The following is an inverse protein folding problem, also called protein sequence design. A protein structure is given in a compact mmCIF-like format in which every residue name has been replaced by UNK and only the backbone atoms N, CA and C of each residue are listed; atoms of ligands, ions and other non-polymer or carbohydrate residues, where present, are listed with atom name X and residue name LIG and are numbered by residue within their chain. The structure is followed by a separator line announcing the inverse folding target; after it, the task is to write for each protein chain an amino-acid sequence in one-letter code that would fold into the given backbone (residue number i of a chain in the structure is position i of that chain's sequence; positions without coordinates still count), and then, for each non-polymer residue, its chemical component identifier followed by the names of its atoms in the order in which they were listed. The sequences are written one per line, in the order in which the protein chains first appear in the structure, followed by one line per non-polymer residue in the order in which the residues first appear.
data_IF_628748656876
#
_entry.id   IF_628748656876
#
_cell.length_a   1.000
_cell.length_b   1.000
_cell.length_c   1.000
_cell.angle_alpha   90.00
_cell.angle_beta   90.00
_cell.angle_gamma   90.00
#
_symmetry.space_group_name_H-M   'P 1'
#
loop_
_entity.id
_entity.type
_entity.pdbx_description
1 polymer ?
#
# COMPACT_ATOMS: atom_id res chain seq x y z
N UNK A 1 10.23 16.24 -2.51
CA UNK A 1 8.68 15.65 -3.27
C UNK A 1 8.53 14.70 -1.91
N UNK A 2 7.55 14.27 -1.69
CA UNK A 2 7.00 13.06 -0.56
C UNK A 2 7.33 12.19 -1.32
N UNK A 3 7.87 10.89 -0.80
CA UNK A 3 7.95 9.86 -1.49
C UNK A 3 7.76 8.50 -0.58
N UNK A 4 7.05 7.87 -1.50
CA UNK A 4 7.27 6.41 -0.48
C UNK A 4 7.30 5.54 -1.53
N UNK A 5 7.89 3.48 -1.76
CA UNK A 5 8.21 2.76 -2.31
C UNK A 5 6.73 2.28 -1.85
N UNK A 6 5.78 1.53 -2.73
CA UNK A 6 4.54 0.96 -3.02
C UNK A 6 4.58 -0.48 -3.77
N UNK A 7 3.57 -1.26 -3.84
CA UNK A 7 3.18 -1.98 -4.43
C UNK A 7 1.82 -1.66 -5.20
N UNK A 8 1.08 -2.33 -6.30
CA UNK A 8 0.13 -1.51 -7.21
C UNK A 8 -0.87 -2.80 -7.24
N UNK A 9 -1.58 -2.61 -6.96
CA UNK A 9 -2.83 -3.49 -6.83
C UNK A 9 -3.17 -3.83 -8.08
N UNK A 10 -3.51 -5.05 -8.57
CA UNK A 10 -4.07 -5.70 -9.97
C UNK A 10 -5.46 -4.90 -9.48
N UNK A 11 -5.91 -4.85 -10.97
CA UNK A 11 -7.26 -4.26 -11.46
C UNK A 11 -8.35 -4.48 -10.69
N UNK A 12 -8.37 -6.09 -10.56
CA UNK A 12 -9.47 -6.91 -10.49
C UNK A 12 -9.67 -6.54 -9.09
N UNK A 13 -8.56 -6.27 -8.06
CA UNK A 13 -8.61 -6.52 -6.64
C UNK A 13 -8.99 -4.44 -6.37
N UNK A 14 -8.60 -3.71 -7.30
CA UNK A 14 -9.03 -2.61 -6.96
C UNK A 14 -10.72 -2.29 -7.03
N UNK A 15 -10.98 -2.92 -8.07
CA UNK A 15 -12.66 -2.95 -8.23
C UNK A 15 -13.58 -3.58 -7.43
N UNK A 16 -12.92 -4.85 -6.58
CA UNK A 16 -13.69 -5.35 -5.82
C UNK A 16 -13.32 -4.80 -4.29
N UNK A 17 -12.04 -3.95 -4.43
CA UNK A 17 -11.93 -2.48 -3.04
C UNK A 17 -12.78 -1.48 -3.08
N UNK A 18 -13.20 -0.87 -4.40
CA UNK A 18 -13.79 0.07 -4.85
C UNK A 18 -15.29 -0.07 -4.43
N UNK A 19 -16.18 -1.30 -4.87
CA UNK A 19 -17.31 -2.04 -4.48
C UNK A 19 -17.37 -2.11 -3.02
N UNK A 20 -16.97 -1.99 -2.19
CA UNK A 20 -16.97 -2.00 -0.81
C UNK A 20 -16.58 -0.80 0.00
N UNK A 21 -16.35 0.19 -0.76
CA UNK A 21 -15.91 1.66 -0.22
C UNK A 21 -17.25 2.50 -0.31
N UNK A 22 -18.11 2.45 0.07
CA UNK A 22 -19.44 3.01 0.35
C UNK A 22 -20.27 3.11 1.92
N UNK A 23 -21.39 3.57 2.01
CA UNK A 23 -22.47 3.49 3.12
C UNK A 23 -22.34 4.01 4.46
N UNK A 24 -20.73 4.47 4.76
CA UNK A 24 -20.33 5.55 6.18
C UNK A 24 -20.19 6.64 5.61
N UNK A 25 -20.96 7.49 6.47
CA UNK A 25 -21.02 8.76 6.67
C UNK A 25 -19.40 9.49 7.37
N UNK A 26 -19.40 10.69 6.63
CA UNK A 26 -18.16 10.94 7.21
C UNK A 26 -17.36 10.16 6.73
N UNK A 27 -17.06 9.91 5.51
CA UNK A 27 -16.01 8.67 5.30
C UNK A 27 -15.25 9.43 3.93
N UNK A 28 -14.06 9.92 4.02
CA UNK A 28 -12.80 10.33 2.79
C UNK A 28 -12.65 8.84 2.30
N UNK A 29 -13.50 8.46 1.65
CA UNK A 29 -12.72 7.81 0.71
C UNK A 29 -11.58 7.60 -0.20
N UNK A 30 -10.12 6.46 -0.56
CA UNK A 30 -9.09 6.63 -1.31
C UNK A 30 -10.14 6.91 -2.66
N UNK A 31 -9.36 7.42 -3.26
CA UNK A 31 -9.78 7.35 -5.10
C UNK A 31 -9.05 6.28 -5.67
N UNK A 32 -10.07 5.41 -5.94
CA UNK A 32 -9.37 4.05 -7.16
C UNK A 32 -7.61 4.07 -7.79
N UNK A 33 -6.97 5.35 -7.97
CA UNK A 33 -6.10 5.22 -8.80
C UNK A 33 -4.91 5.19 -7.44
N UNK A 34 -5.54 5.68 -6.03
CA UNK A 34 -4.32 5.73 -5.44
C UNK A 34 -4.21 4.65 -4.51
N UNK A 35 -5.02 3.46 -4.96
CA UNK A 35 -4.93 1.68 -4.14
C UNK A 35 -3.57 1.47 -4.39
N UNK A 36 -2.51 1.15 -3.35
CA UNK A 36 -1.39 0.48 -3.13
C UNK A 36 -1.32 0.27 -1.99
N UNK A 37 -0.44 -0.60 -1.62
CA UNK A 37 0.47 -0.93 -0.77
C UNK A 37 1.51 -0.15 -0.50
N UNK A 38 1.73 0.82 0.73
CA UNK A 38 2.93 1.25 1.10
C UNK A 38 4.28 0.16 1.51
N UNK A 39 4.93 0.17 1.23
CA UNK A 39 6.33 -0.74 1.71
C UNK A 39 6.74 0.11 2.83
N UNK A 40 7.44 1.45 2.45
CA UNK A 40 8.04 2.37 2.97
C UNK A 40 8.05 3.33 3.02
N UNK A 41 7.81 4.40 3.97
CA UNK A 41 7.96 6.24 3.80
C UNK A 41 9.23 6.65 3.90
N UNK A 42 9.63 7.43 2.85
CA UNK A 42 11.15 7.64 2.54
C UNK A 42 10.98 9.63 2.83
N UNK A 43 9.88 9.95 3.10
CA UNK A 43 9.78 11.10 3.62
C UNK A 43 9.98 12.67 2.21
N UNK A 44 10.72 13.50 2.22
CA UNK A 44 10.88 14.19 1.53
C UNK A 44 12.16 14.10 0.99
N UNK A 45 12.37 13.65 -0.42
CA UNK A 45 13.33 13.70 -1.39
C UNK A 45 13.35 14.60 -2.46
N UNK A 46 14.65 14.82 -2.98
CA UNK A 46 14.52 15.47 -4.23
C UNK A 46 14.30 14.82 -5.44
N UNK A 47 14.15 15.59 -6.17
CA UNK A 47 13.83 15.07 -7.81
C UNK A 47 14.73 13.89 -8.57
N UNK A 48 16.26 14.35 -8.44
CA UNK A 48 17.42 13.43 -8.59
C UNK A 48 17.44 12.29 -7.41
N UNK A 49 17.02 12.08 -6.02
CA UNK A 49 17.03 11.38 -4.96
C UNK A 49 15.96 10.30 -6.06
N UNK A 50 14.41 10.78 -6.43
CA UNK A 50 13.55 9.92 -7.23
C UNK A 50 14.21 9.21 -8.27
N UNK A 51 14.59 9.55 -8.71
CA UNK A 51 15.22 9.20 -9.72
C UNK A 51 16.46 7.81 -9.82
N UNK A 52 17.23 8.15 -9.02
CA UNK A 52 18.10 7.19 -8.42
C UNK A 52 17.09 6.00 -7.67
N UNK A 53 16.29 6.25 -7.22
CA UNK A 53 15.47 5.11 -6.42
C UNK A 53 14.55 4.31 -7.41
N UNK A 54 14.16 4.98 -8.78
CA UNK A 54 13.00 4.42 -9.56
C UNK A 54 14.28 3.56 -10.58
N UNK A 55 15.55 4.23 -10.35
CA UNK A 55 16.81 3.04 -11.18
C UNK A 55 16.79 1.61 -10.57
N UNK A 56 17.47 2.14 -9.75
CA UNK A 56 17.32 1.18 -7.84
C UNK A 56 16.19 -0.24 -7.92
N UNK A 57 15.09 0.25 -7.81
CA UNK A 57 13.83 -0.31 -7.93
C UNK A 57 13.53 -1.06 -9.01
N UNK A 58 13.97 -1.01 -10.71
CA UNK A 58 13.68 -1.54 -11.68
C UNK A 58 15.01 -2.51 -11.29
N UNK A 59 15.79 -2.92 -10.96
CA UNK A 59 16.82 -3.65 -10.69
C UNK A 59 16.82 -4.70 -9.50
N UNK A 60 15.31 -4.55 -8.62
CA UNK A 60 15.28 -5.44 -7.58
C UNK A 60 14.10 -6.45 -8.48
N UNK A 61 14.55 -7.95 -7.89
CA UNK A 61 13.70 -9.06 -8.43
C UNK A 61 13.54 -9.77 -6.90
N UNK A 62 11.84 -10.66 -7.03
CA UNK A 62 12.05 -11.11 -5.58
C UNK A 62 10.64 -12.24 -6.34
N UNK A 63 10.84 -13.11 -5.74
CA UNK A 63 10.40 -14.66 -6.23
C UNK A 63 7.99 -14.29 -6.09
N UNK A 64 7.25 -14.07 -6.53
CA UNK A 64 5.70 -14.30 -6.22
C UNK A 64 5.28 -14.50 -5.19
N UNK A 65 4.34 -13.29 -4.70
CA UNK A 65 4.23 -14.22 -3.62
C UNK A 65 2.63 -13.50 -3.48
N UNK A 66 1.51 -14.75 -2.67
CA UNK A 66 0.29 -13.76 -2.72
C UNK A 66 -0.02 -12.80 -1.17
N UNK A 67 -1.09 -11.89 -1.94
CA UNK A 67 -0.95 -11.21 -0.71
C UNK A 67 -2.80 -11.36 -0.46
N UNK A 68 -2.89 -12.15 1.04
CA UNK A 68 -4.46 -12.48 1.27
C UNK A 68 -5.01 -11.13 2.24
N UNK A 69 -6.35 -10.37 1.75
CA UNK A 69 -7.02 -9.45 2.43
C UNK A 69 -7.60 -10.15 3.45
N UNK A 70 -7.62 -9.83 5.00
CA UNK A 70 -7.99 -10.87 5.94
C UNK A 70 -9.10 -10.03 6.57
N UNK A 71 -8.74 -8.53 6.52
CA UNK A 71 -9.81 -8.02 8.19
C UNK A 71 -9.64 -6.32 7.44
N UNK A 72 -10.82 -5.99 7.51
CA UNK A 72 -10.61 -4.23 7.80
C UNK A 72 -10.82 -3.90 8.83
N UNK A 73 -9.74 -3.37 9.48
CA UNK A 73 -9.09 -2.56 10.97
C UNK A 73 -9.67 -1.08 10.46
N UNK A 74 -9.53 -0.54 12.29
CA UNK A 74 -9.95 0.76 12.06
C UNK A 74 -8.60 1.64 13.51
N UNK A 75 -8.13 2.63 12.77
CA UNK A 75 -6.98 3.38 13.54
C UNK A 75 -7.35 4.42 13.86
N UNK A 76 -6.80 5.43 15.23
CA UNK A 76 -7.51 6.46 15.50
C UNK A 76 -8.76 7.14 16.47
N UNK A 77 -8.48 8.28 16.97
CA UNK A 77 -9.55 8.41 17.63
C UNK A 77 -11.04 8.54 16.79
N UNK A 78 -11.93 8.91 17.25
CA UNK A 78 -13.59 8.96 17.03
C UNK A 78 -13.53 10.04 15.84
N UNK A 79 -12.66 10.91 15.79
CA UNK A 79 -12.92 11.87 14.83
C UNK A 79 -10.94 12.53 14.23
N UNK A 80 -10.38 12.07 13.35
CA UNK A 80 -10.92 11.27 12.35
C UNK A 80 -10.55 10.07 12.25
N UNK A 81 -11.52 8.95 12.18
CA UNK A 81 -11.25 7.62 12.27
C UNK A 81 -10.86 7.32 10.90
N UNK A 82 -9.92 5.84 10.88
CA UNK A 82 -8.58 5.49 9.68
C UNK A 82 -9.43 4.32 9.30
N UNK A 83 -9.77 4.17 8.33
CA UNK A 83 -9.90 2.52 7.59
C UNK A 83 -8.36 2.24 6.97
N UNK A 84 -8.16 1.06 7.52
CA UNK A 84 -7.03 -0.05 7.01
C UNK A 84 -7.18 -1.45 6.34
N UNK A 85 -6.83 -2.27 5.53
CA UNK A 85 -7.03 -3.51 5.13
C UNK A 85 -5.81 -4.74 6.11
N UNK A 86 -6.07 -5.05 7.17
CA UNK A 86 -5.28 -6.25 7.30
C UNK A 86 -4.38 -7.28 6.48
N UNK A 87 -3.71 -7.52 5.59
CA UNK A 87 -2.81 -8.07 5.21
C UNK A 87 -2.30 -9.34 5.24
N UNK A 88 -2.13 -10.80 5.13
CA UNK A 88 -1.36 -12.08 4.85
C UNK A 88 -0.71 -12.00 3.68
N UNK A 89 0.72 -12.19 3.91
CA UNK A 89 1.56 -12.59 2.74
C UNK A 89 1.63 -14.23 3.02
N UNK A 90 1.21 -14.93 1.77
CA UNK A 90 1.60 -16.55 1.60
C UNK A 90 2.98 -16.76 0.45
N UNK A 91 3.94 -17.56 0.77
CA UNK A 91 3.73 -18.24 1.87
C UNK A 91 4.70 -17.47 3.16
N UNK A 92 4.26 -17.45 4.82
CA UNK A 92 4.29 -16.83 5.54
C UNK A 92 6.41 -16.68 5.71
N UNK A 93 7.01 -17.12 5.12
CA UNK A 93 8.47 -17.14 5.26
C UNK A 93 8.86 -16.40 4.17
N UNK A 94 7.90 -14.95 3.75
CA UNK A 94 8.86 -14.13 2.76
C UNK A 94 9.35 -12.84 3.36
N UNK A 95 10.72 -13.01 3.37
CA UNK A 95 11.68 -11.92 3.46
C UNK A 95 11.31 -10.54 4.49
N UNK A 96 12.11 -10.42 5.49
CA UNK A 96 12.20 -9.31 6.25
C UNK A 96 12.29 -8.05 5.36
N UNK A 97 11.87 -7.71 4.89
CA UNK A 97 11.83 -5.83 4.02
C UNK A 97 12.47 -4.68 5.12
N UNK A 98 12.77 -5.34 6.65
CA UNK A 98 13.69 -4.20 7.46
C UNK A 98 14.83 -3.97 7.07
N UNK A 99 15.56 -4.99 5.89
CA UNK A 99 16.83 -4.65 5.65
C UNK A 99 17.62 -3.63 4.29
N UNK A 100 16.42 -3.16 4.39
CA UNK A 100 16.66 -2.01 3.11
C UNK A 100 16.98 -0.47 3.98
#
# INVERSE_FOLDING_TARGET
MRTFLGISIPEEVKEQLTSICYGLPDVRWVLRENFHITLVFLGDQSNEQVDTLSEFCSQISFPEFDLNLQSVGTFGKKNPLRFFLQLSIFPQNFYNFKKL
#
